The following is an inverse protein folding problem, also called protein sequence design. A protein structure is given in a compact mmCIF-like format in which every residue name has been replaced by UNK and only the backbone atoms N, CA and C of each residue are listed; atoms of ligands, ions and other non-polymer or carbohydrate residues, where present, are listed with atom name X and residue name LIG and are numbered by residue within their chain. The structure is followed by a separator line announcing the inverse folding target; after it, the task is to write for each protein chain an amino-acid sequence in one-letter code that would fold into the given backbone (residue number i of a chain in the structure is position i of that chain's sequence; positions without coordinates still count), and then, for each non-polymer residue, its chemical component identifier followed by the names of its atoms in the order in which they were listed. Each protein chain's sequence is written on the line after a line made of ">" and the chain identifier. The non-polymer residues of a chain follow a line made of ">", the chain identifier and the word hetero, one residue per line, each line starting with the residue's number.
data_IF_897547601759
#
_entry.id   IF_897547601759
#
_cell.length_a   1.000
_cell.length_b   1.000
_cell.length_c   1.000
_cell.angle_alpha   90.00
_cell.angle_beta   90.00
_cell.angle_gamma   90.00
#
_symmetry.space_group_name_H-M   'P 1'
#
loop_
_entity.id
_entity.type
_entity.pdbx_description
1 polymer ?
#
# COMPACT_ATOMS: atom_id res chain seq x y z
N UNK A 1 37.46 7.10 -6.91
CA UNK A 1 36.09 7.37 -7.44
C UNK A 1 34.59 5.91 -8.56
N UNK A 2 34.07 5.75 -7.57
CA UNK A 2 33.26 4.23 -7.89
C UNK A 2 32.26 4.78 -8.55
N UNK A 3 32.60 4.23 -9.71
CA UNK A 3 31.32 5.03 -11.35
C UNK A 3 30.25 3.82 -10.91
N UNK A 4 28.97 4.59 -10.71
CA UNK A 4 27.71 4.80 -11.57
C UNK A 4 26.85 3.57 -11.33
N UNK A 5 26.99 2.39 -10.53
CA UNK A 5 25.78 1.30 -10.55
C UNK A 5 24.68 1.85 -9.70
N UNK A 6 24.14 1.63 -10.76
CA UNK A 6 22.43 2.48 -10.68
C UNK A 6 21.87 1.46 -9.56
N UNK A 7 22.27 0.58 -9.34
CA UNK A 7 21.71 -0.59 -8.59
C UNK A 7 21.99 -0.93 -7.30
N UNK A 8 21.02 -1.16 -6.40
CA UNK A 8 21.40 -1.05 -4.60
C UNK A 8 22.63 -2.56 -4.75
N UNK A 9 23.56 -2.81 -3.34
CA UNK A 9 24.26 -4.00 -3.34
C UNK A 9 22.89 -4.79 -2.37
N UNK A 10 22.29 -4.23 -1.79
CA UNK A 10 21.32 -5.14 -0.56
C UNK A 10 22.62 -5.58 0.61
N UNK A 11 23.57 -5.62 0.58
CA UNK A 11 24.66 -6.32 1.41
C UNK A 11 24.70 -7.36 0.66
N UNK A 12 24.85 -7.85 -0.31
CA UNK A 12 24.88 -9.25 -0.81
C UNK A 12 25.95 -9.71 -1.77
N UNK A 13 26.62 -10.52 -2.04
CA UNK A 13 27.05 -10.98 -3.44
C UNK A 13 26.78 -10.75 -4.71
N UNK A 14 27.11 -10.48 -5.66
CA UNK A 14 26.64 -10.40 -6.68
C UNK A 14 25.41 -11.41 -7.24
N UNK A 15 25.95 -12.31 -7.39
CA UNK A 15 25.58 -14.05 -7.45
C UNK A 15 23.92 -13.83 -6.57
N UNK A 16 24.21 -13.76 -5.27
CA UNK A 16 23.17 -14.22 -4.75
C UNK A 16 21.77 -13.14 -4.74
N UNK A 17 22.60 -11.74 -4.71
CA UNK A 17 21.16 -10.46 -5.18
C UNK A 17 20.80 -10.89 -6.59
N UNK A 18 21.34 -11.54 -7.10
CA UNK A 18 20.63 -12.04 -8.68
C UNK A 18 19.83 -12.78 -8.17
N UNK A 19 20.09 -14.14 -7.90
CA UNK A 19 19.15 -15.28 -7.33
C UNK A 19 17.76 -14.84 -6.59
N UNK A 20 18.40 -13.98 -5.38
CA UNK A 20 17.53 -13.70 -4.75
C UNK A 20 16.31 -12.70 -5.50
N UNK A 21 16.76 -11.74 -6.41
CA UNK A 21 15.93 -10.93 -7.23
C UNK A 21 15.25 -11.55 -8.28
N UNK A 22 15.33 -12.84 -8.91
CA UNK A 22 15.13 -13.38 -10.06
C UNK A 22 13.95 -14.38 -9.32
N UNK A 23 14.16 -14.61 -7.69
CA UNK A 23 13.26 -15.47 -7.07
C UNK A 23 11.78 -14.70 -6.83
N UNK A 24 12.30 -13.52 -6.22
CA UNK A 24 11.05 -12.36 -6.15
C UNK A 24 10.31 -11.53 -7.18
N UNK A 25 10.92 -11.54 -8.64
CA UNK A 25 10.65 -11.07 -9.40
C UNK A 25 9.08 -12.24 -9.93
N UNK A 26 10.02 -13.90 -9.97
CA UNK A 26 8.81 -15.05 -10.42
C UNK A 26 7.87 -14.56 -9.41
N UNK A 27 8.19 -14.95 -8.28
CA UNK A 27 6.92 -14.59 -7.40
C UNK A 27 5.93 -13.67 -7.26
N UNK A 28 6.56 -12.30 -7.44
CA UNK A 28 5.98 -11.48 -7.43
C UNK A 28 5.09 -11.88 -8.64
N UNK A 29 5.55 -11.85 -10.05
CA UNK A 29 4.44 -12.16 -11.28
C UNK A 29 3.67 -13.50 -10.92
N UNK A 30 3.94 -14.44 -10.19
CA UNK A 30 2.91 -15.19 -10.30
C UNK A 30 1.83 -15.35 -9.27
N UNK A 31 1.91 -14.27 -7.43
CA UNK A 31 1.46 -14.09 -6.79
C UNK A 31 0.69 -12.72 -6.77
N UNK A 32 1.08 -12.04 -7.62
CA UNK A 32 0.90 -10.12 -7.58
C UNK A 32 0.74 -9.15 -6.60
N UNK A 33 1.78 -10.18 -5.63
CA UNK A 33 1.63 -9.56 -4.31
C UNK A 33 2.99 -9.87 -3.70
N UNK A 34 3.91 -9.54 -2.64
CA UNK A 34 5.28 -9.99 -2.23
C UNK A 34 5.27 -8.91 -0.97
N UNK A 35 5.27 -9.38 0.10
CA UNK A 35 5.88 -8.78 1.52
C UNK A 35 7.56 -8.60 1.41
N UNK A 36 7.86 -7.49 1.67
CA UNK A 36 9.90 -7.61 1.96
C UNK A 36 10.24 -6.18 2.25
N UNK A 37 11.56 -6.23 2.68
CA UNK A 37 12.16 -4.63 2.81
C UNK A 37 11.83 -3.60 1.91
N UNK A 38 12.41 -2.41 2.27
CA UNK A 38 11.74 -1.41 1.31
C UNK A 38 12.93 -1.68 0.50
N UNK A 39 14.43 -1.65 0.68
CA UNK A 39 15.21 -1.87 -0.02
C UNK A 39 15.17 -2.56 -1.05
N UNK A 40 14.60 -4.20 -0.90
CA UNK A 40 14.18 -4.82 -2.08
C UNK A 40 13.46 -4.68 -2.76
N UNK A 41 12.26 -4.18 -2.52
CA UNK A 41 11.21 -3.51 -2.90
C UNK A 41 11.29 -2.88 -4.44
N UNK A 42 12.29 -2.16 -4.03
CA UNK A 42 12.38 -0.88 -4.72
C UNK A 42 13.13 -1.46 -5.54
N UNK A 43 14.34 -2.37 -5.54
CA UNK A 43 15.16 -2.70 -6.99
C UNK A 43 14.31 -3.77 -7.60
N UNK A 44 13.44 -4.66 -6.77
CA UNK A 44 12.42 -5.70 -7.24
C UNK A 44 11.53 -4.99 -8.45
N UNK A 45 10.95 -3.43 -7.87
CA UNK A 45 10.08 -3.08 -9.01
C UNK A 45 10.71 -2.62 -10.33
N UNK A 46 11.88 -2.29 -10.58
CA UNK A 46 12.61 -1.99 -12.12
C UNK A 46 12.87 -3.28 -12.50
N UNK A 47 12.91 -4.57 -12.11
CA UNK A 47 12.97 -5.84 -12.61
C UNK A 47 11.60 -6.41 -13.06
N UNK A 48 10.77 -6.75 -12.25
CA UNK A 48 9.13 -6.45 -12.78
C UNK A 48 8.55 -6.20 -13.58
N UNK A 49 8.87 -4.12 -13.62
CA UNK A 49 8.70 -2.93 -14.93
C UNK A 49 9.14 -3.75 -16.14
N UNK A 50 10.30 -4.07 -16.53
CA UNK A 50 11.35 -4.62 -17.19
C UNK A 50 10.10 -6.23 -17.95
N UNK A 51 10.21 -7.18 -16.94
CA UNK A 51 9.47 -8.11 -17.75
C UNK A 51 8.31 -7.81 -17.86
N UNK A 52 6.78 -7.08 -17.19
CA UNK A 52 5.82 -6.66 -17.91
C UNK A 52 6.39 -5.94 -19.36
N UNK A 53 7.25 -5.01 -19.78
CA UNK A 53 7.47 -3.90 -20.65
C UNK A 53 7.86 -5.24 -21.73
N UNK A 54 8.77 -6.53 -21.20
CA UNK A 54 8.73 -7.55 -22.60
C UNK A 54 7.34 -8.58 -22.91
N UNK A 55 6.92 -8.72 -21.49
CA UNK A 55 5.73 -9.61 -22.17
C UNK A 55 4.47 -8.63 -23.01
N UNK A 56 4.32 -7.32 -22.51
CA UNK A 56 3.89 -6.35 -23.62
C UNK A 56 4.25 -6.59 -25.28
N UNK A 57 5.15 -6.36 -25.40
CA UNK A 57 6.54 -6.68 -26.17
C UNK A 57 5.79 -7.94 -27.45
N UNK A 58 5.31 -9.15 -26.72
CA UNK A 58 4.88 -9.72 -27.59
C UNK A 58 5.47 -10.50 -28.10
N UNK A 59 6.86 -10.53 -28.38
CA UNK A 59 7.70 -11.20 -29.51
C UNK A 59 8.35 -12.54 -29.54
N UNK A 60 8.71 -13.24 -30.46
CA UNK A 60 9.25 -14.61 -29.95
C UNK A 60 10.66 -14.18 -29.10
N UNK A 61 11.50 -13.09 -29.93
CA UNK A 61 12.50 -12.18 -28.78
C UNK A 61 12.30 -11.97 -27.80
N UNK A 62 11.19 -11.74 -27.18
CA UNK A 62 10.85 -10.85 -25.80
C UNK A 62 10.72 -11.92 -25.03
N UNK A 63 9.65 -12.95 -25.35
CA UNK A 63 9.88 -14.10 -25.14
C UNK A 63 11.34 -15.02 -24.55
N UNK A 64 11.99 -15.45 -25.07
CA UNK A 64 13.20 -15.88 -24.77
C UNK A 64 13.93 -15.01 -23.47
N UNK A 65 13.78 -13.67 -23.64
CA UNK A 65 14.45 -13.09 -22.76
C UNK A 65 13.83 -13.15 -21.13
N UNK A 66 12.72 -13.49 -21.10
CA UNK A 66 11.89 -13.86 -19.88
C UNK A 66 12.09 -15.25 -19.33
N UNK A 67 12.07 -16.08 -20.38
CA UNK A 67 12.64 -17.32 -20.52
C UNK A 67 13.90 -17.81 -19.63
N UNK A 68 14.79 -17.01 -20.27
CA UNK A 68 16.35 -16.95 -19.90
C UNK A 68 16.34 -16.59 -18.48
N UNK A 69 15.58 -15.28 -18.42
CA UNK A 69 15.55 -14.45 -16.97
C UNK A 69 14.73 -15.02 -15.40
N UNK A 70 13.46 -15.68 -15.74
CA UNK A 70 12.60 -16.31 -14.77
C UNK A 70 12.58 -17.58 -14.58
N UNK A 71 12.19 -17.95 -12.99
CA UNK A 71 12.16 -19.75 -13.14
C UNK A 71 10.74 -19.57 -12.94
N UNK A 72 10.72 -20.91 -13.25
CA UNK A 72 9.18 -21.81 -13.89
C UNK A 72 8.15 -20.89 -15.04
N UNK A 73 9.04 -20.86 -16.34
CA UNK A 73 9.08 -20.44 -17.63
C UNK A 73 6.97 -20.19 -18.21
N UNK A 74 7.12 -21.68 -18.04
CA UNK A 74 6.02 -22.46 -18.33
C UNK A 74 4.43 -21.08 -17.84
N UNK A 75 4.47 -21.06 -16.28
CA UNK A 75 3.83 -19.91 -15.17
C UNK A 75 3.91 -19.03 -15.75
N UNK A 76 5.00 -18.27 -15.47
CA UNK A 76 5.34 -16.78 -16.04
C UNK A 76 5.00 -16.14 -17.02
N UNK A 77 4.98 -16.94 -18.64
CA UNK A 77 5.18 -16.29 -19.43
C UNK A 77 3.67 -16.02 -20.19
N UNK A 78 2.52 -17.32 -19.56
CA UNK A 78 1.38 -16.98 -20.18
C UNK A 78 0.71 -15.54 -19.17
N UNK A 79 1.20 -15.80 -18.12
CA UNK A 79 0.60 -14.33 -17.29
C UNK A 79 1.48 -13.21 -17.62
N UNK A 80 2.70 -12.81 -18.12
CA UNK A 80 3.24 -11.68 -18.50
C UNK A 80 3.25 -11.27 -19.96
N UNK A 81 2.69 -12.39 -21.09
CA UNK A 81 2.17 -12.31 -22.63
C UNK A 81 0.86 -12.20 -22.45
N UNK A 82 -0.48 -12.67 -21.80
CA UNK A 82 -1.58 -12.98 -21.62
C UNK A 82 -1.90 -12.00 -20.81
N UNK A 83 -2.18 -12.15 -19.46
CA UNK A 83 -2.70 -11.41 -18.44
C UNK A 83 -2.11 -9.95 -17.93
N UNK A 84 -1.31 -9.67 -17.90
CA UNK A 84 -0.73 -8.63 -17.86
C UNK A 84 -0.31 -7.71 -19.07
N UNK A 85 0.16 -7.95 -19.90
CA UNK A 85 -0.03 -7.81 -21.82
C UNK A 85 -1.15 -6.99 -21.76
N UNK A 86 -2.28 -7.92 -22.07
CA UNK A 86 -3.70 -6.90 -21.86
C UNK A 86 -3.36 -6.11 -20.83
N UNK A 87 -3.92 -6.29 -19.52
CA UNK A 87 -4.28 -5.31 -18.22
C UNK A 87 -3.23 -4.27 -18.47
N UNK A 88 -2.23 -3.78 -19.09
CA UNK A 88 -0.70 -2.98 -19.16
C UNK A 88 -0.89 -2.37 -20.77
N UNK A 89 -1.83 -3.05 -21.32
CA UNK A 89 -1.23 -2.41 -23.25
C UNK A 89 -1.46 -1.33 -23.05
N UNK A 90 -2.31 0.00 -22.29
CA UNK A 90 -2.41 1.70 -22.92
C UNK A 90 -1.70 1.94 -22.15
N UNK A 91 -0.81 1.54 -21.04
CA UNK A 91 0.02 1.86 -19.78
C UNK A 91 1.14 2.28 -19.94
N UNK A 92 2.24 2.97 -20.08
CA UNK A 92 3.64 2.87 -20.79
C UNK A 92 4.73 2.59 -19.91
N UNK A 93 4.09 2.63 -18.71
CA UNK A 93 5.31 2.04 -17.70
C UNK A 93 4.71 2.10 -16.15
N UNK A 94 5.41 1.50 -15.12
CA UNK A 94 4.97 1.70 -13.62
C UNK A 94 3.73 0.83 -13.00
N UNK A 95 4.03 -0.23 -13.42
CA UNK A 95 3.24 -1.51 -13.58
C UNK A 95 2.91 -1.98 -12.01
N UNK A 96 3.96 -1.47 -10.93
CA UNK A 96 4.16 -2.11 -9.78
C UNK A 96 4.03 -0.70 -8.58
N UNK A 97 3.55 -1.29 -7.54
CA UNK A 97 3.45 -0.05 -6.65
C UNK A 97 4.19 -0.50 -5.11
N UNK A 98 4.74 0.12 -4.58
CA UNK A 98 5.44 -0.30 -3.17
C UNK A 98 4.72 0.63 -2.21
N UNK A 99 4.69 -0.22 -0.99
CA UNK A 99 3.45 0.71 0.28
C UNK A 99 4.31 0.19 0.78
N UNK A 100 5.01 1.46 1.97
CA UNK A 100 5.52 1.15 3.18
C UNK A 100 4.65 0.41 4.36
N UNK A 101 5.07 -0.75 5.06
CA UNK A 101 4.17 -0.69 5.93
C UNK A 101 4.26 -1.26 7.59
N UNK A 102 5.45 -0.28 7.90
CA UNK A 102 5.95 0.14 9.18
C UNK A 102 7.86 -0.70 9.35
N UNK A 103 7.89 -0.90 10.53
CA UNK A 103 9.24 -1.98 10.51
C UNK A 103 9.24 -3.34 11.13
N UNK A 104 9.72 -3.72 10.82
CA UNK A 104 10.06 -5.16 11.46
C UNK A 104 10.33 -5.10 12.69
N UNK A 105 9.46 -5.76 13.75
CA UNK A 105 9.63 -6.39 14.77
C UNK A 105 11.22 -7.35 14.95
N UNK A 106 12.09 -6.61 16.05
CA UNK A 106 13.46 -7.18 16.05
C UNK A 106 14.52 -6.58 15.41
N UNK A 107 14.73 -6.50 14.29
CA UNK A 107 15.56 -5.65 13.40
C UNK A 107 15.21 -4.44 13.35
N UNK A 108 13.67 -3.60 13.06
CA UNK A 108 13.48 -2.06 12.83
C UNK A 108 13.30 -2.41 11.41
N UNK A 109 13.82 -3.38 10.97
CA UNK A 109 13.79 -3.15 9.59
C UNK A 109 12.64 -2.58 8.63
N UNK A 110 12.98 -1.57 7.79
CA UNK A 110 11.85 -1.17 7.02
C UNK A 110 11.19 -1.87 6.06
N UNK A 111 9.64 -2.14 6.07
CA UNK A 111 9.20 -3.38 5.19
C UNK A 111 8.65 -2.56 4.63
N UNK A 112 8.01 -2.66 2.98
CA UNK A 112 7.09 -2.83 2.41
C UNK A 112 6.44 -3.75 1.51
N UNK A 113 4.99 -3.71 1.18
CA UNK A 113 4.55 -4.13 0.56
C UNK A 113 4.50 -3.98 -0.96
N UNK A 114 4.67 -4.67 -1.82
CA UNK A 114 5.04 -4.34 -3.33
C UNK A 114 3.99 -5.25 -3.96
N UNK A 115 2.85 -4.77 -4.55
CA UNK A 115 1.82 -5.58 -5.64
C UNK A 115 2.35 -4.99 -7.38
N UNK A 116 1.71 -5.61 -8.02
CA UNK A 116 1.02 -5.45 -9.58
C UNK A 116 0.36 -4.73 -9.80
N UNK A 117 -0.04 -3.59 -10.61
CA UNK A 117 -1.44 -2.71 -10.31
C UNK A 117 -2.66 -3.52 -11.01
N UNK A 118 -3.63 -3.09 -10.58
CA UNK A 118 -4.87 -3.66 -10.88
C UNK A 118 -5.65 -2.52 -11.57
N UNK A 119 -5.49 -1.89 -12.76
CA UNK A 119 -6.56 -0.83 -12.77
C UNK A 119 -8.03 -1.21 -12.82
N UNK A 120 -8.47 -2.36 -13.11
CA UNK A 120 -9.37 -2.78 -13.63
C UNK A 120 -10.95 -3.30 -12.52
N UNK A 121 -9.38 -3.44 -11.36
CA UNK A 121 -10.11 -3.63 -9.89
C UNK A 121 -9.40 -3.41 -8.69
N UNK A 122 -9.43 -1.96 -8.80
CA UNK A 122 -9.08 -0.99 -7.96
C UNK A 122 -9.45 -1.41 -6.15
N UNK A 123 -10.43 -2.03 -6.16
CA UNK A 123 -10.65 -2.86 -4.36
C UNK A 123 -9.83 -4.34 -4.23
N UNK A 124 -9.02 -4.26 -5.15
CA UNK A 124 -8.59 -5.31 -4.62
C UNK A 124 -7.65 -4.93 -4.47
N UNK A 125 -6.88 -3.45 -4.70
CA UNK A 125 -5.29 -3.05 -4.48
C UNK A 125 -5.16 -2.61 -3.11
N UNK A 126 -4.44 -3.45 -2.31
CA UNK A 126 -4.33 -2.64 -0.88
C UNK A 126 -3.92 -0.68 -0.69
N UNK A 127 -3.16 -0.48 -1.35
CA UNK A 127 -3.72 0.81 -1.41
C UNK A 127 -4.55 1.43 -1.41
N UNK A 128 -5.22 1.17 -2.27
CA UNK A 128 -7.08 1.88 -2.39
C UNK A 128 -7.58 1.22 -0.91
N UNK A 129 -7.82 -0.18 -0.45
CA UNK A 129 -8.32 -0.12 0.66
C UNK A 129 -7.72 0.46 1.96
N UNK A 130 -6.43 0.90 1.91
CA UNK A 130 -5.51 1.40 3.17
C UNK A 130 -6.56 3.18 2.75
N UNK A 131 -6.74 3.59 1.96
CA UNK A 131 -7.28 4.61 1.42
C UNK A 131 -8.68 5.35 2.06
N UNK A 132 -9.50 3.88 1.38
CA UNK A 132 -10.95 3.96 2.23
C UNK A 132 -10.67 3.63 3.41
N UNK A 133 -10.16 2.97 4.27
CA UNK A 133 -9.70 3.06 5.44
C UNK A 133 -9.77 4.49 6.71
N UNK A 134 -8.52 4.79 5.52
CA UNK A 134 -7.93 6.17 6.60
C UNK A 134 -9.55 7.17 6.02
N UNK A 135 -10.28 7.01 5.29
CA UNK A 135 -11.43 7.97 4.72
C UNK A 135 -12.37 7.60 6.22
N UNK A 136 -12.68 6.64 6.05
CA UNK A 136 -13.39 5.57 6.90
C UNK A 136 -13.13 6.29 8.36
N UNK A 137 -12.12 5.91 8.89
CA UNK A 137 -11.87 6.51 10.08
C UNK A 137 -11.54 7.98 10.25
N UNK A 138 -11.59 8.69 9.69
CA UNK A 138 -12.08 10.15 9.47
C UNK A 138 -13.25 10.28 9.91
N UNK A 139 -13.96 10.08 8.83
CA UNK A 139 -15.61 10.06 8.92
C UNK A 139 -16.12 9.84 10.08
N UNK A 140 -15.88 8.95 10.57
CA UNK A 140 -16.16 8.42 12.39
C UNK A 140 -15.96 9.77 13.18
N UNK A 141 -14.44 10.14 13.41
CA UNK A 141 -13.94 11.24 14.10
C UNK A 141 -14.39 12.69 13.59
N UNK A 142 -15.08 13.02 12.40
CA UNK A 142 -14.97 14.00 12.04
C UNK A 142 -16.80 14.60 11.84
N UNK A 143 -17.46 13.45 12.11
CA UNK A 143 -18.91 13.88 12.16
C UNK A 143 -19.70 14.22 10.41
N UNK A 144 -18.87 14.31 9.96
CA UNK A 144 -19.61 14.66 8.42
C UNK A 144 -18.68 14.10 7.52
N UNK A 145 -19.33 14.24 5.91
CA UNK A 145 -19.04 13.37 4.73
C UNK A 145 -17.68 13.93 4.10
N UNK A 146 -16.92 12.95 3.66
CA UNK A 146 -15.36 13.14 3.87
C UNK A 146 -14.96 13.84 2.49
N UNK A 147 -15.96 13.78 1.81
CA UNK A 147 -15.72 14.16 0.02
C UNK A 147 -15.31 15.51 0.23
N UNK A 148 -15.94 16.62 0.63
CA UNK A 148 -15.55 18.00 0.36
C UNK A 148 -14.72 18.40 1.30
N UNK A 149 -14.43 18.30 2.36
CA UNK A 149 -13.83 19.01 3.10
C UNK A 149 -12.06 18.09 2.88
N UNK A 150 -11.82 17.38 2.72
CA UNK A 150 -10.83 16.45 2.28
C UNK A 150 -10.06 16.99 0.79
N UNK A 151 -10.97 17.93 0.02
CA UNK A 151 -10.47 17.65 -1.49
C UNK A 151 -9.83 19.60 -1.19
N UNK A 152 -10.16 19.81 -0.23
CA UNK A 152 -9.98 21.70 -0.70
C UNK A 152 -9.05 22.04 0.86
N UNK A 153 -7.98 21.48 1.29
CA UNK A 153 -7.75 21.85 2.46
C UNK A 153 -6.56 23.14 2.44
N UNK A 154 -7.41 24.45 3.37
CA UNK A 154 -7.16 25.57 3.47
C UNK A 154 -6.09 26.04 4.50
N UNK A 155 -5.50 26.54 4.88
CA UNK A 155 -4.25 26.94 5.67
C UNK A 155 -5.04 28.56 5.68
N UNK A 156 -5.50 28.73 7.62
CA UNK A 156 -6.15 30.03 7.70
C UNK A 156 -4.60 30.88 7.97
N UNK A 157 -4.00 32.12 6.98
CA UNK A 157 -3.14 32.83 6.57
C UNK A 157 -2.90 34.01 8.00
N UNK A 158 -4.12 34.16 8.62
CA UNK A 158 -4.79 35.20 9.66
C UNK A 158 -4.95 34.80 11.38
N UNK A 159 -5.00 32.72 11.38
CA UNK A 159 -4.73 32.44 12.74
C UNK A 159 -3.22 33.01 13.48
N UNK A 160 -3.84 33.36 14.27
CA UNK A 160 -2.32 33.57 15.58
C UNK A 160 -1.92 32.90 16.21
N UNK A 161 -0.64 31.98 15.36
CA UNK A 161 -0.11 31.37 16.29
C UNK A 161 0.94 31.77 17.03
N UNK A 162 0.30 31.21 18.50
CA UNK A 162 0.85 31.54 19.62
C UNK A 162 2.79 31.53 19.56
N UNK A 163 3.61 30.71 19.21
CA UNK A 163 5.23 30.37 18.64
C UNK A 163 4.73 29.80 17.70
N UNK A 164 6.76 29.11 17.26
CA UNK A 164 6.82 29.05 16.06
C UNK A 164 6.62 27.32 16.16
N UNK A 165 6.56 26.76 17.37
CA UNK A 165 5.90 25.17 17.25
C UNK A 165 4.70 25.04 17.10
N UNK A 166 3.62 25.73 17.35
CA UNK A 166 2.52 25.68 16.66
C UNK A 166 2.53 26.14 15.22
N UNK A 167 2.88 26.98 14.82
CA UNK A 167 2.85 26.94 13.40
C UNK A 167 3.50 25.81 12.70
N UNK A 168 4.61 25.68 13.12
CA UNK A 168 5.31 24.63 12.52
C UNK A 168 4.28 23.33 12.17
N UNK A 169 3.57 23.16 13.15
CA UNK A 169 2.65 21.71 13.52
C UNK A 169 0.96 21.90 12.63
N UNK A 170 0.86 23.24 12.57
CA UNK A 170 -0.42 23.53 11.55
C UNK A 170 -0.06 23.30 10.42
N UNK A 171 1.22 23.86 9.96
CA UNK A 171 1.48 24.07 8.90
C UNK A 171 1.77 22.70 7.85
N UNK A 172 2.57 21.67 9.13
CA UNK A 172 2.39 20.43 9.11
C UNK A 172 1.34 19.20 8.97
N UNK A 173 0.19 20.07 9.82
CA UNK A 173 -1.20 19.12 9.09
C UNK A 173 -1.95 19.09 8.14
N UNK A 174 -1.70 20.78 7.43
CA UNK A 174 -2.10 21.76 6.62
C UNK A 174 -1.31 20.82 4.89
N UNK A 175 -0.28 20.75 5.08
CA UNK A 175 0.52 19.80 4.09
C UNK A 175 0.58 18.66 4.05
N UNK A 176 0.24 17.38 5.08
CA UNK A 176 -0.37 16.43 5.30
C UNK A 176 -1.78 16.31 4.34
N UNK A 177 -2.70 16.87 5.15
CA UNK A 177 -3.76 16.87 4.24
C UNK A 177 -4.03 17.71 2.99
N UNK A 178 -3.34 18.33 2.44
CA UNK A 178 -3.08 18.77 0.67
C UNK A 178 -2.07 17.32 0.40
N UNK A 179 -1.57 16.43 0.70
CA UNK A 179 -0.79 15.86 -0.03
C UNK A 179 -1.88 14.28 0.41
N UNK A 180 -3.07 13.97 1.31
CA UNK A 180 -3.41 13.26 1.64
C UNK A 180 -4.99 13.42 0.23
N UNK A 181 -5.76 14.87 0.21
CA UNK A 181 -6.63 15.18 -1.11
C UNK A 181 -5.74 14.84 -2.31
N UNK A 182 -4.70 14.67 -2.67
CA UNK A 182 -3.84 14.69 -4.10
C UNK A 182 -4.14 12.86 -4.08
N UNK A 183 -3.98 12.21 -2.48
CA UNK A 183 -4.05 10.78 -3.03
C UNK A 183 -5.52 10.17 -3.48
N UNK A 184 -6.20 10.92 -2.93
CA UNK A 184 -8.05 10.82 -3.01
C UNK A 184 -8.18 11.44 -4.51
N UNK A 185 -7.42 12.37 -5.02
CA UNK A 185 -7.49 12.73 -6.46
C UNK A 185 -6.77 11.90 -7.60
N UNK A 186 -6.15 11.57 -7.32
CA UNK A 186 -5.49 10.64 -7.90
C UNK A 186 -5.92 8.68 -7.58
N UNK A 187 -6.30 8.33 -6.65
CA UNK A 187 -7.24 7.52 -6.52
C UNK A 187 -8.43 7.69 -7.61
N UNK A 188 -9.24 8.38 -7.45
CA UNK A 188 -10.81 8.64 -8.37
C UNK A 188 -10.18 8.29 -9.84
N UNK A 189 -9.12 9.34 -10.38
CA UNK A 189 -8.68 9.34 -11.99
C UNK A 189 -7.88 7.83 -12.36
N UNK A 190 -7.27 7.34 -10.99
CA UNK A 190 -7.08 5.99 -11.61
C UNK A 190 -7.97 4.85 -11.84
N UNK A 191 -8.87 4.87 -11.28
CA UNK A 191 -10.21 4.35 -10.89
C UNK A 191 -11.19 4.33 -11.90
N UNK A 192 -11.22 5.53 -12.40
CA UNK A 192 -11.95 6.04 -12.87
C UNK A 192 -13.63 6.19 -12.53
N UNK A 193 -13.65 6.48 -11.28
CA UNK A 193 -14.50 6.48 -10.49
C UNK A 193 -14.79 8.13 -9.90
N UNK A 194 -16.44 7.74 -9.75
CA UNK A 194 -17.09 9.71 -9.29
C UNK A 194 -16.92 9.38 -7.59
N UNK A 195 -16.86 10.73 -7.47
CA UNK A 195 -16.89 11.09 -5.53
C UNK A 195 -17.85 10.15 -5.02
N UNK A 196 -19.07 10.17 -5.77
CA UNK A 196 -20.24 9.53 -4.96
C UNK A 196 -19.85 8.48 -5.11
N UNK A 197 -19.62 7.14 -5.82
CA UNK A 197 -18.85 5.91 -5.92
C UNK A 197 -17.95 5.88 -4.66
N UNK A 198 -17.00 6.31 -4.65
CA UNK A 198 -15.92 6.64 -3.49
C UNK A 198 -16.76 6.92 -1.88
N UNK A 199 -17.50 7.58 -1.75
CA UNK A 199 -18.31 8.23 -0.78
C UNK A 199 -19.51 6.66 -0.32
N UNK A 200 -20.12 6.26 -1.14
CA UNK A 200 -20.76 4.83 -0.75
C UNK A 200 -19.70 3.96 -0.16
N UNK A 201 -18.58 3.35 -0.92
CA UNK A 201 -17.62 2.27 -0.71
C UNK A 201 -17.37 2.60 0.74
N UNK A 202 -16.68 4.16 1.39
CA UNK A 202 -16.28 4.93 2.29
C UNK A 202 -17.78 4.67 3.65
N UNK A 203 -18.62 4.92 3.21
CA UNK A 203 -20.12 4.80 4.59
C UNK A 203 -19.95 3.53 4.61
N UNK A 204 -19.87 1.98 3.74
CA UNK A 204 -19.88 0.46 3.74
C UNK A 204 -18.52 0.28 4.84
N UNK A 205 -17.44 0.85 4.49
CA UNK A 205 -16.28 0.97 5.62
C UNK A 205 -16.31 1.37 6.40
N UNK A 206 -16.84 2.89 6.30
CA UNK A 206 -17.45 3.50 8.17
C UNK A 206 -17.90 2.49 9.09
N UNK A 207 -19.18 2.06 8.53
CA UNK A 207 -19.99 0.91 8.96
C UNK A 207 -18.63 -0.52 9.83
N UNK A 208 -18.27 -0.73 8.77
CA UNK A 208 -17.41 -2.25 9.20
C UNK A 208 -16.36 -1.51 10.17
N UNK A 209 -16.14 -0.40 10.33
CA UNK A 209 -15.11 -0.16 11.23
C UNK A 209 -15.29 0.27 12.27
N UNK A 210 -16.94 1.20 12.35
CA UNK A 210 -17.38 1.14 14.09
C UNK A 210 -17.69 -0.20 14.58
N UNK A 211 -18.51 -1.15 13.87
CA UNK A 211 -18.81 -2.18 14.45
C UNK A 211 -17.63 -3.26 14.73
N UNK A 212 -16.42 -3.04 14.30
CA UNK A 212 -14.91 -3.61 14.77
C UNK A 212 -14.48 -2.83 16.33
N UNK A 213 -14.64 -1.50 16.35
CA UNK A 213 -14.18 -0.45 17.22
C UNK A 213 -15.49 -1.02 18.47
N UNK A 214 -16.65 -0.70 18.30
CA UNK A 214 -17.41 -1.54 19.34
C UNK A 214 -17.20 -3.01 20.00
N UNK A 215 -16.79 -4.01 19.18
CA UNK A 215 -16.30 -5.04 19.24
C UNK A 215 -15.24 -4.97 20.19
N UNK A 216 -14.27 -4.50 19.88
CA UNK A 216 -12.92 -3.97 20.26
C UNK A 216 -12.85 -3.24 21.62
N UNK A 217 -14.22 -2.40 22.11
CA UNK A 217 -14.96 -1.89 23.38
C UNK A 217 -15.59 -2.87 24.60
N UNK A 218 -15.62 -3.73 23.70
CA UNK A 218 -16.75 -4.62 24.53
C UNK A 218 -15.34 -5.96 25.29
N UNK A 219 -14.38 -6.35 24.62
CA UNK A 219 -13.47 -7.47 25.01
C UNK A 219 -12.41 -7.03 26.17
N UNK A 220 -11.71 -5.80 26.85
CA UNK A 220 -10.73 -5.94 27.38
C UNK A 220 -11.34 -6.68 29.40
N UNK A 221 -12.31 -6.19 29.72
CA UNK A 221 -12.53 -5.92 31.00
C UNK A 221 -14.16 -7.38 31.29
N UNK A 222 -14.94 -7.20 30.26
CA UNK A 222 -16.06 -8.45 30.41
C UNK A 222 -15.71 -9.90 30.72
N UNK A 223 -14.42 -10.22 29.75
CA UNK A 223 -13.74 -11.49 29.84
C UNK A 223 -13.48 -11.82 30.95
N UNK A 224 -12.09 -10.88 31.60
CA UNK A 224 -11.46 -11.19 32.48
C UNK A 224 -12.25 -10.80 34.15
N UNK A 225 -13.48 -10.34 34.66
CA UNK A 225 -13.59 -10.44 35.09
C UNK A 225 -14.88 -11.45 35.18
N UNK A 226 -15.67 -11.85 34.22
CA UNK A 226 -16.52 -13.25 34.94
C UNK A 226 -15.45 -14.79 34.85
N UNK A 227 -13.92 -14.75 33.73
CA UNK A 227 -13.92 -16.00 34.06
C UNK A 227 -12.75 -15.74 35.49
N UNK A 228 -12.09 -15.45 36.05
CA UNK A 228 -11.64 -14.99 37.12
C UNK A 228 -11.35 -14.52 38.47
N UNK A 229 -12.48 -13.85 38.54
CA UNK A 229 -13.45 -13.07 39.96
C UNK A 229 -14.76 -14.19 40.18
N UNK A 230 -14.45 -15.46 41.00
CA UNK A 230 -15.74 -15.87 41.73
C UNK A 230 -16.30 -14.84 42.53
N UNK A 231 -17.81 -14.83 42.41
CA UNK A 231 -17.93 -13.72 43.00
C UNK A 231 -18.68 -13.72 44.96
N UNK A 232 -17.25 -14.55 45.26
CA UNK A 232 -17.55 -14.98 46.53
C UNK A 232 -15.78 -14.87 47.09
N UNK A 233 -14.87 -13.91 47.03
CA UNK A 233 -13.45 -13.41 47.69
C UNK A 233 -14.12 -12.74 48.79
N UNK A 234 -13.47 -13.55 49.95
CA UNK A 234 -14.05 -12.80 51.28
C UNK A 234 -13.04 -11.51 51.29
N UNK A 235 -13.26 -10.66 51.34
CA UNK A 235 -12.61 -9.16 51.64
C UNK A 235 -11.53 -9.37 52.85
N UNK A 236 -9.90 -9.36 52.17
CA UNK A 236 -8.82 -9.27 53.44
C UNK A 236 -9.08 -7.82 54.36
N UNK A 237 -9.06 -8.24 55.70
CA UNK A 237 -9.04 -7.63 56.82
C UNK A 237 -8.03 -7.52 56.76
#
# INVERSE_FOLDING_TARGET
>A
MHGGSSRRKLNMHSALRRQVLRNMTTDLIKHGRLETTVPRAKELRRLVDKMITLGKRGTEHARHQIEAYLYQPKTVVPLLMGTYAKRFATRPGGFTRVLPIGNRKGDYAPMAMIEILNPDQPEAEVSFNYLVRSLASMQLNEEMKIVDSALKPTLDPDAAYADKRMFKRALQEHQSKQRFALKVKKALKNTNMSAEELQKIVDAETIHVKELREMEAEVPLQRFVKETWPENTPSLR
#
